data_IF_899842946022
#
_entry.id   IF_899842946022
#
_cell.length_a   1.000
_cell.length_b   1.000
_cell.length_c   1.000
_cell.angle_alpha   90.00
_cell.angle_beta   90.00
_cell.angle_gamma   90.00
#
_symmetry.space_group_name_H-M   'P 1'
#
loop_
_entity.id
_entity.type
_entity.pdbx_description
1 polymer ?
#
# COMPACT_ATOMS: atom_id res chain seq x y z
N UNK A 1 8.13 -1.03 4.14
CA UNK A 1 7.08 -0.33 3.72
C UNK A 1 5.62 -0.57 3.46
N UNK A 2 5.46 -1.62 2.84
CA UNK A 2 4.67 -1.69 2.85
C UNK A 2 3.78 -3.30 3.62
N UNK A 3 4.28 -3.33 4.31
CA UNK A 3 3.89 -4.42 5.36
C UNK A 3 2.61 -4.55 5.79
N UNK A 4 1.96 -3.39 6.11
CA UNK A 4 0.79 -2.87 6.82
C UNK A 4 -0.39 -3.00 5.65
N UNK A 5 0.13 -2.33 4.08
CA UNK A 5 -0.57 -2.75 3.17
C UNK A 5 -0.92 -4.53 3.06
N UNK A 6 0.15 -5.16 3.09
CA UNK A 6 0.14 -6.75 2.84
C UNK A 6 -0.75 -7.38 3.95
N UNK A 7 -0.70 -6.53 5.46
CA UNK A 7 -1.33 -7.53 6.38
C UNK A 7 -2.96 -7.29 5.94
N UNK A 8 -3.20 -6.09 5.40
CA UNK A 8 -4.78 -5.62 4.97
C UNK A 8 -5.53 -5.86 4.19
N UNK A 9 -4.87 -5.91 3.03
CA UNK A 9 -4.96 -6.95 1.73
C UNK A 9 -5.58 -8.26 2.29
N UNK A 10 -4.70 -8.95 3.08
CA UNK A 10 -4.96 -10.58 3.71
C UNK A 10 -6.45 -11.01 4.26
N UNK A 11 -6.11 -9.21 5.19
CA UNK A 11 -7.44 -9.57 6.19
C UNK A 11 -8.96 -9.45 5.24
N UNK A 12 -8.77 -8.57 4.00
CA UNK A 12 -9.97 -8.18 3.19
C UNK A 12 -10.01 -9.28 2.30
N UNK A 13 -9.34 -10.35 2.39
CA UNK A 13 -9.00 -11.59 1.56
C UNK A 13 -8.81 -10.62 0.11
N UNK A 14 -7.86 -9.81 -0.19
CA UNK A 14 -7.78 -9.33 -1.69
C UNK A 14 -6.15 -9.29 -1.89
N UNK A 15 -5.98 -8.92 -2.78
CA UNK A 15 -4.15 -9.47 -3.25
C UNK A 15 -3.31 -8.01 -4.01
N UNK A 16 -2.69 -7.84 -4.10
CA UNK A 16 -2.14 -6.90 -4.29
C UNK A 16 -2.46 -5.99 -5.81
N UNK A 17 -2.67 -6.68 -6.65
CA UNK A 17 -2.66 -6.37 -8.02
C UNK A 17 -4.10 -6.14 -8.09
N UNK A 18 -4.94 -6.72 -7.02
CA UNK A 18 -6.06 -6.26 -7.03
C UNK A 18 -6.68 -4.40 -6.34
N UNK A 19 -5.30 -3.99 -5.51
CA UNK A 19 -5.12 -3.22 -5.04
C UNK A 19 -4.68 -2.00 -5.79
N UNK A 20 -3.19 -2.22 -6.57
CA UNK A 20 -2.94 -2.01 -7.70
C UNK A 20 -4.04 -1.16 -9.12
N UNK A 21 -4.94 -2.07 -9.35
CA UNK A 21 -5.52 -2.00 -10.07
C UNK A 21 -6.83 -0.82 -9.51
N UNK A 22 -7.09 -0.42 -8.60
CA UNK A 22 -8.07 -0.02 -8.11
C UNK A 22 -6.97 1.51 -7.85
N UNK A 23 -5.89 1.69 -7.36
CA UNK A 23 -5.04 2.65 -7.11
C UNK A 23 -4.71 3.20 -8.55
N UNK A 24 -4.87 2.43 -9.75
CA UNK A 24 -4.44 2.85 -11.05
C UNK A 24 -3.01 2.93 -10.48
N UNK A 25 -2.51 2.26 -10.35
CA UNK A 25 -1.01 1.87 -10.18
C UNK A 25 -0.18 0.46 -10.75
N UNK A 26 0.80 0.66 -11.82
CA UNK A 26 1.21 -1.15 -12.02
C UNK A 26 1.91 -1.38 -11.13
N UNK A 27 1.58 -2.40 -11.73
CA UNK A 27 2.32 -3.90 -10.32
C UNK A 27 4.00 -3.82 -10.44
N UNK A 28 4.71 -3.03 -11.41
CA UNK A 28 6.16 -2.83 -11.40
C UNK A 28 6.36 -1.94 -10.27
N UNK A 29 5.72 -0.39 -10.47
CA UNK A 29 5.77 0.51 -9.41
C UNK A 29 5.50 -0.16 -7.56
N UNK A 30 4.23 -0.96 -7.73
CA UNK A 30 3.93 -1.42 -6.48
C UNK A 30 5.04 -2.46 -5.99
N UNK A 31 6.06 -3.30 -6.54
CA UNK A 31 7.05 -4.29 -7.08
C UNK A 31 8.19 -3.69 -6.11
N UNK A 32 8.55 -2.26 -6.98
CA UNK A 32 9.47 -1.28 -6.04
C UNK A 32 9.55 -0.85 -5.40
N UNK A 33 8.43 -0.38 -4.70
CA UNK A 33 7.88 0.52 -3.53
C UNK A 33 8.14 -0.30 -2.57
N UNK A 34 7.81 -1.72 -2.74
CA UNK A 34 8.19 -2.64 -2.11
C UNK A 34 9.59 -3.31 -1.38
N UNK A 35 9.94 -3.18 -2.36
CA UNK A 35 11.48 -3.36 -2.47
C UNK A 35 12.23 -2.38 -1.63
N UNK A 36 11.73 -1.44 -1.53
CA UNK A 36 12.35 -0.12 -1.28
C UNK A 36 13.52 0.67 -2.10
N UNK A 37 13.10 0.42 -3.59
CA UNK A 37 13.90 0.65 -4.84
C UNK A 37 12.81 2.29 -5.17
N UNK A 38 11.96 2.22 -4.70
CA UNK A 38 11.17 3.27 -4.91
C UNK A 38 10.07 4.18 -3.66
N UNK A 39 10.49 5.33 -3.85
CA UNK A 39 9.43 6.04 -2.74
C UNK A 39 8.01 5.69 -2.95
N UNK A 40 7.03 5.39 -1.55
CA UNK A 40 5.79 5.69 -2.10
C UNK A 40 5.41 7.15 -1.80
N UNK A 41 4.86 8.17 -2.88
CA UNK A 41 4.31 9.15 -2.96
C UNK A 41 3.30 9.20 -2.17
N UNK A 42 3.12 10.69 -2.17
CA UNK A 42 1.76 10.99 -1.07
C UNK A 42 0.42 10.99 -1.64
N UNK A 43 0.39 10.79 -2.67
CA UNK A 43 -1.17 10.84 -3.67
C UNK A 43 -1.18 9.11 -3.71
N UNK A 44 -0.42 8.22 -3.68
CA UNK A 44 -0.50 6.87 -3.53
C UNK A 44 -1.16 6.51 -2.12
N UNK A 45 -0.05 6.67 -1.58
CA UNK A 45 -0.93 6.71 0.09
C UNK A 45 -2.07 7.33 0.88
N UNK A 46 -2.54 8.19 -0.20
CA UNK A 46 -3.78 8.62 -0.09
C UNK A 46 -4.82 7.71 -0.87
N UNK A 47 -4.74 7.22 -2.29
CA UNK A 47 -5.52 6.28 -2.75
C UNK A 47 -5.39 5.47 -1.86
N UNK A 48 -4.18 4.57 -1.11
CA UNK A 48 -4.19 3.36 -0.45
C UNK A 48 -5.03 3.42 0.46
N UNK A 49 -4.83 4.64 1.07
CA UNK A 49 -5.84 4.93 2.36
C UNK A 49 -7.45 4.57 1.98
N UNK A 50 -7.65 5.51 0.88
CA UNK A 50 -8.81 5.96 0.72
C UNK A 50 -9.06 4.33 0.15
N UNK A 51 -8.88 3.48 -0.46
CA UNK A 51 -9.49 2.08 -1.13
C UNK A 51 -9.56 0.74 0.16
N UNK A 52 -8.64 1.21 1.10
CA UNK A 52 -8.66 0.14 2.33
C UNK A 52 -9.38 0.56 3.43
N UNK A 53 -9.81 1.85 3.28
CA UNK A 53 -10.61 2.65 4.54
C UNK A 53 -9.63 2.63 5.89
N UNK A 54 -8.45 2.90 5.72
CA UNK A 54 -7.79 2.56 7.14
C UNK A 54 -7.11 4.03 6.74
N UNK A 55 -6.57 4.94 8.13
CA UNK A 55 -6.02 5.59 7.93
C UNK A 55 -4.77 5.94 7.70
N UNK A 56 -3.85 6.65 6.88
CA UNK A 56 -2.97 6.57 6.46
C UNK A 56 -1.83 6.40 7.46
N UNK A 57 -1.87 7.05 8.82
CA UNK A 57 -0.75 7.42 9.69
C UNK A 57 -0.89 5.78 10.39
N UNK A 58 -2.02 5.30 10.20
CA UNK A 58 -1.94 3.54 10.57
C UNK A 58 -1.62 3.06 9.63
N UNK A 59 -1.85 2.62 8.34
CA UNK A 59 -1.37 1.99 7.50
C UNK A 59 0.01 2.35 7.05
N UNK A 60 0.71 3.36 7.63
CA UNK A 60 2.04 3.95 7.07
C UNK A 60 2.89 3.77 7.84
N UNK A 61 2.35 3.45 9.06
CA UNK A 61 3.15 3.80 10.73
C UNK A 61 4.31 3.28 10.36
N UNK A 62 5.38 3.81 11.04
CA UNK A 62 6.84 2.90 11.10
C UNK A 62 6.67 2.14 12.48
N UNK A 63 7.29 0.96 12.22
CA UNK A 63 7.31 -0.09 13.17
C UNK A 63 8.70 -0.27 14.16
N UNK A 64 9.77 0.85 13.17
CA UNK A 64 11.07 0.28 13.96
C UNK A 64 10.90 1.31 15.06
N UNK A 65 9.96 1.36 15.32
CA UNK A 65 10.26 2.12 16.84
C UNK A 65 9.62 1.85 18.11
#
# INVERSE_FOLDING_TARGET
>A
MLKNVDKELRRLDRTPAWLCRQAGVHRCNYTLIKKGERKLSENLKNKFSDILGIRKEILFKKESE
#
